data_IF_839439760446
#
_entry.id   IF_839439760446
#
_cell.length_a   1.000
_cell.length_b   1.000
_cell.length_c   1.000
_cell.angle_alpha   90.00
_cell.angle_beta   90.00
_cell.angle_gamma   90.00
#
_symmetry.space_group_name_H-M   'P 1'
#
loop_
_entity.id
_entity.type
_entity.pdbx_description
1 polymer ?
#
# COMPACT_ATOMS: atom_id res chain seq x y z
N UNK A 1 -8.07 -9.51 -14.47
CA UNK A 1 -7.85 -10.74 -13.15
C UNK A 1 -6.35 -11.14 -13.56
N UNK A 2 -5.95 -11.99 -12.14
CA UNK A 2 -5.08 -12.37 -12.11
C UNK A 2 -4.77 -13.14 -10.65
N UNK A 3 -3.96 -13.93 -10.55
CA UNK A 3 -3.80 -15.10 -9.44
C UNK A 3 -2.93 -14.81 -8.61
N UNK A 4 -2.86 -14.55 -6.94
CA UNK A 4 -1.45 -14.75 -6.56
C UNK A 4 -1.74 -15.40 -5.00
N UNK A 5 -0.65 -16.66 -4.72
CA UNK A 5 -1.52 -17.59 -3.62
C UNK A 5 -2.66 -18.14 -3.20
N UNK A 6 -3.53 -18.66 -4.18
CA UNK A 6 -4.60 -18.53 -4.43
C UNK A 6 -5.84 -17.65 -4.27
N UNK A 7 -5.74 -16.45 -4.04
CA UNK A 7 -6.35 -15.57 -4.08
C UNK A 7 -6.48 -14.72 -5.74
N UNK A 8 -7.79 -14.58 -5.68
CA UNK A 8 -7.69 -13.99 -7.32
C UNK A 8 -7.86 -11.96 -7.10
N UNK A 9 -7.45 -11.36 -7.78
CA UNK A 9 -7.21 -9.75 -8.03
C UNK A 9 -7.91 -9.82 -9.39
N UNK A 10 -8.49 -8.29 -8.89
CA UNK A 10 -9.44 -7.91 -10.34
C UNK A 10 -8.34 -7.14 -10.96
N UNK A 11 -6.69 -7.16 -10.63
CA UNK A 11 -5.49 -6.24 -11.50
C UNK A 11 -4.69 -7.16 -11.37
N UNK A 12 -3.53 -7.32 -12.45
CA UNK A 12 -2.54 -7.78 -11.90
C UNK A 12 -1.67 -6.82 -11.12
N UNK A 13 -1.82 -5.57 -11.20
CA UNK A 13 -1.15 -4.67 -10.02
C UNK A 13 -1.18 -4.88 -8.83
N UNK A 14 -2.60 -5.30 -9.10
CA UNK A 14 -2.86 -5.66 -7.07
C UNK A 14 -2.57 -6.70 -6.57
N UNK A 15 -2.52 -7.88 -7.42
CA UNK A 15 -1.97 -8.97 -7.18
C UNK A 15 -0.40 -8.84 -6.89
N UNK A 16 0.30 -8.20 -8.25
CA UNK A 16 1.64 -7.45 -7.60
C UNK A 16 2.12 -7.25 -6.58
N UNK A 17 1.64 -6.09 -5.78
CA UNK A 17 1.10 -5.58 -4.83
C UNK A 17 1.35 -6.30 -3.97
N UNK A 18 0.28 -6.88 -4.04
CA UNK A 18 0.10 -8.43 -2.23
C UNK A 18 1.35 -9.19 -2.52
N UNK A 19 2.36 -9.65 -3.96
CA UNK A 19 3.40 -10.20 -3.79
C UNK A 19 4.60 -9.35 -3.12
N UNK A 20 4.42 -8.03 -3.48
CA UNK A 20 5.57 -6.97 -2.72
C UNK A 20 5.25 -6.89 -1.27
N UNK A 21 3.93 -6.93 -0.97
CA UNK A 21 3.38 -6.41 0.45
C UNK A 21 4.61 -7.95 1.39
N UNK A 22 4.44 -9.44 1.01
CA UNK A 22 4.65 -10.30 1.60
C UNK A 22 6.55 -10.37 1.39
N UNK A 23 6.98 -9.95 0.21
CA UNK A 23 8.34 -10.02 -0.14
C UNK A 23 9.32 -8.71 1.38
N UNK A 24 8.46 -7.43 1.19
CA UNK A 24 8.79 -6.31 2.33
C UNK A 24 8.64 -7.11 3.47
N UNK A 25 7.77 -8.36 3.78
CA UNK A 25 7.40 -8.56 5.19
C UNK A 25 6.40 -8.03 5.73
N UNK A 26 6.10 -6.94 4.95
CA UNK A 26 4.23 -6.36 5.48
C UNK A 26 2.86 -7.24 5.32
N UNK A 27 2.29 -7.34 6.30
CA UNK A 27 0.89 -7.79 6.46
C UNK A 27 0.18 -6.66 5.59
N UNK A 28 -0.89 -8.22 4.71
CA UNK A 28 -2.18 -7.30 4.15
C UNK A 28 -3.31 -8.04 4.25
N UNK A 29 -4.59 -7.17 4.22
CA UNK A 29 -6.11 -7.76 3.72
C UNK A 29 -6.40 -7.06 2.83
N UNK A 30 -6.68 -7.67 1.42
CA UNK A 30 -7.17 -7.81 0.38
C UNK A 30 -8.53 -7.11 0.66
N UNK A 31 -8.93 -6.27 -0.02
CA UNK A 31 -10.82 -5.92 -0.45
C UNK A 31 -11.72 -5.39 0.98
N UNK A 32 -10.66 -4.38 1.63
CA UNK A 32 -11.33 -4.11 3.35
C UNK A 32 -12.91 -3.54 3.53
N UNK A 33 -13.50 -3.50 4.07
CA UNK A 33 -14.76 -2.50 4.37
C UNK A 33 -13.94 -0.81 4.00
N UNK A 34 -15.14 -0.56 3.51
CA UNK A 34 -14.74 1.25 2.59
C UNK A 34 -15.05 1.73 3.85
N UNK A 35 -14.52 3.10 3.76
CA UNK A 35 -14.43 4.16 4.62
C UNK A 35 -14.70 5.56 3.95
N UNK A 36 -15.95 6.21 4.70
CA UNK A 36 -16.77 7.02 3.94
C UNK A 36 -17.21 7.04 2.35
N UNK A 37 -16.53 7.76 1.57
CA UNK A 37 -16.92 7.88 0.75
C UNK A 37 -15.94 7.15 -0.60
N UNK A 38 -15.57 6.18 -0.29
CA UNK A 38 -13.96 5.29 -1.24
C UNK A 38 -14.32 4.06 -0.26
N UNK A 39 -13.55 2.91 -0.75
CA UNK A 39 -13.28 1.58 -1.17
C UNK A 39 -11.86 1.19 -1.13
N UNK A 40 -11.16 0.92 -0.11
CA UNK A 40 -9.52 0.88 -0.65
C UNK A 40 -9.32 -0.85 -0.80
N UNK A 41 -8.27 -0.96 -1.64
CA UNK A 41 -7.82 -1.79 -2.12
C UNK A 41 -7.33 -2.61 -1.55
N UNK A 42 -5.97 -2.49 -0.41
CA UNK A 42 -5.80 -3.25 0.31
C UNK A 42 -5.76 -2.43 1.89
N UNK A 43 -5.38 -3.17 2.92
CA UNK A 43 -4.88 -2.45 4.02
C UNK A 43 -3.85 -3.16 4.68
N UNK A 44 -3.25 -2.60 4.79
CA UNK A 44 -1.78 -3.26 5.15
C UNK A 44 -0.87 -2.78 6.48
N UNK A 45 -0.59 -3.47 7.30
CA UNK A 45 0.32 -3.54 8.33
C UNK A 45 1.85 -3.27 8.56
N UNK A 46 3.10 -3.26 8.71
CA UNK A 46 4.13 -3.15 8.78
C UNK A 46 4.96 -2.62 9.95
N UNK A 47 6.00 -3.20 10.15
CA UNK A 47 6.41 -2.89 11.50
C UNK A 47 7.10 -1.15 11.25
N UNK A 48 6.93 -0.87 12.77
CA UNK A 48 7.69 0.39 13.42
C UNK A 48 8.90 0.06 14.43
N UNK A 49 10.18 0.53 14.24
CA UNK A 49 11.41 0.74 14.98
C UNK A 49 11.31 1.72 15.96
N UNK A 50 10.50 2.86 16.32
CA UNK A 50 10.82 4.11 16.94
C UNK A 50 9.89 3.91 18.49
N UNK A 51 10.42 4.25 19.53
CA UNK A 51 10.19 3.95 20.53
C UNK A 51 8.67 5.12 21.05
N UNK A 52 8.71 6.01 19.58
CA UNK A 52 7.70 6.87 19.97
C UNK A 52 6.39 6.62 19.39
N UNK A 53 6.30 4.98 18.67
CA UNK A 53 5.30 4.88 17.52
C UNK A 53 4.54 3.19 18.39
N UNK A 54 3.79 3.02 18.40
CA UNK A 54 3.18 1.84 17.97
C UNK A 54 3.97 0.60 17.42
N UNK A 55 4.14 -0.66 18.03
CA UNK A 55 5.13 -1.54 16.98
C UNK A 55 5.36 -1.85 15.87
N UNK A 56 3.82 -1.17 15.37
CA UNK A 56 3.33 -1.49 13.53
C UNK A 56 2.80 -0.19 13.12
N UNK A 57 2.86 -0.01 11.79
CA UNK A 57 1.92 1.52 11.26
C UNK A 57 0.92 0.29 10.22
N UNK A 58 -0.51 0.93 9.96
CA UNK A 58 -1.73 0.29 9.33
C UNK A 58 -1.44 1.61 8.18
N UNK A 59 -1.89 0.98 6.83
CA UNK A 59 -2.11 1.86 5.87
C UNK A 59 -3.78 1.75 4.69
N UNK A 60 -4.46 2.30 4.77
CA UNK A 60 -5.49 2.07 3.77
C UNK A 60 -4.77 2.23 1.99
N UNK A 61 -5.09 1.77 1.27
CA UNK A 61 -4.04 1.98 -0.07
C UNK A 61 -4.81 1.58 -1.46
N UNK A 62 -4.94 2.85 -2.14
CA UNK A 62 -5.65 2.68 -3.33
C UNK A 62 -4.41 1.94 -4.42
N UNK A 63 -4.90 1.29 -4.86
CA UNK A 63 -3.84 0.74 -6.22
C UNK A 63 -4.33 1.48 -7.52
N UNK A 64 -3.17 2.13 -8.44
CA UNK A 64 -3.66 2.94 -9.29
C UNK A 64 -2.54 2.83 -10.74
N UNK A 65 -3.16 2.60 -11.93
CA UNK A 65 -2.70 2.20 -12.85
C UNK A 65 -1.92 3.20 -13.37
N UNK A 66 -1.28 3.87 -12.98
CA UNK A 66 -0.20 5.72 -13.11
C UNK A 66 1.40 5.31 -12.25
N UNK A 67 1.74 6.21 -13.08
CA UNK A 67 3.10 6.68 -11.94
C UNK A 67 2.99 8.02 -11.94
N UNK A 68 2.05 9.22 -12.39
CA UNK A 68 2.10 10.11 -12.34
C UNK A 68 1.28 10.52 -11.11
N UNK A 69 1.73 10.31 -10.04
CA UNK A 69 0.61 10.37 -8.92
C UNK A 69 0.19 11.97 -8.71
N UNK A 70 0.74 13.21 -9.69
CA UNK A 70 0.49 14.76 -9.51
C UNK A 70 -1.34 14.35 -10.19
N UNK A 71 -1.64 13.42 -11.01
CA UNK A 71 -2.75 13.10 -12.21
C UNK A 71 -4.08 12.80 -11.58
N UNK A 72 -3.68 12.28 -10.20
CA UNK A 72 -4.42 11.76 -8.79
C UNK A 72 -4.83 12.38 -7.33
N UNK A 73 -3.87 13.43 -7.55
CA UNK A 73 -3.78 14.23 -5.86
C UNK A 73 -5.20 14.76 -4.70
N UNK A 74 -6.07 14.64 -6.30
CA UNK A 74 -7.52 14.67 -5.50
C UNK A 74 -8.25 13.59 -4.99
N UNK A 75 -7.71 12.60 -4.74
CA UNK A 75 -7.97 11.10 -4.85
C UNK A 75 -8.64 11.10 -3.15
N UNK A 76 -9.66 10.12 -2.85
CA UNK A 76 -10.01 10.12 -1.15
C UNK A 76 -9.10 9.57 0.07
N UNK A 77 -8.39 8.76 -0.74
CA UNK A 77 -7.29 8.28 0.20
C UNK A 77 -6.51 9.24 1.05
N UNK A 78 -5.85 10.17 0.12
CA UNK A 78 -4.74 11.28 0.67
C UNK A 78 -5.47 12.10 1.43
N UNK A 79 -7.42 12.16 1.98
CA UNK A 79 -7.42 13.02 2.89
C UNK A 79 -8.33 12.46 4.11
N UNK A 80 -7.31 10.64 4.70
CA UNK A 80 -7.28 10.00 5.45
C UNK A 80 -5.61 9.93 5.94
N UNK A 81 -5.21 11.50 6.84
CA UNK A 81 -3.65 11.56 7.30
C UNK A 81 -4.16 11.59 8.82
N UNK A 82 -2.75 10.95 9.66
CA UNK A 82 -2.62 11.58 10.82
C UNK A 82 -3.52 11.01 12.25
N UNK A 83 -4.33 9.99 11.53
CA UNK A 83 -5.17 9.10 12.74
C UNK A 83 -6.49 10.39 13.45
N UNK A 84 -7.01 11.13 12.12
CA UNK A 84 -8.60 11.56 13.23
C UNK A 84 -10.03 10.52 12.80
N UNK A 85 -9.94 9.91 12.51
CA UNK A 85 -10.93 9.16 12.20
C UNK A 85 -11.52 7.64 12.34
N UNK A 86 -10.10 6.57 11.89
CA UNK A 86 -10.31 5.31 11.44
C UNK A 86 -8.87 4.43 12.31
N UNK A 87 -9.09 3.17 12.21
CA UNK A 87 -7.81 2.38 12.66
C UNK A 87 -6.44 2.12 12.51
N UNK A 88 -6.64 2.30 10.97
CA UNK A 88 -5.73 2.63 10.55
C UNK A 88 -4.91 4.23 10.43
N UNK A 89 -3.63 4.11 9.90
CA UNK A 89 -2.50 5.87 10.58
C UNK A 89 -2.68 6.51 9.05
N UNK A 90 -2.74 6.19 8.07
CA UNK A 90 -2.98 6.72 7.11
C UNK A 90 -3.79 5.93 6.04
N UNK A 91 -4.61 6.92 4.96
CA UNK A 91 -4.58 6.21 3.59
C UNK A 91 -3.69 6.77 2.48
N UNK A 92 -3.20 5.70 1.36
CA UNK A 92 -2.17 5.63 0.60
C UNK A 92 -2.62 5.19 -0.47
N UNK A 93 -1.86 6.62 -1.90
CA UNK A 93 -1.60 6.32 -3.01
C UNK A 93 -0.50 5.37 -3.64
N UNK A 94 -0.94 4.15 -4.29
CA UNK A 94 -0.20 3.11 -4.71
C UNK A 94 -0.14 2.94 -6.21
N UNK A 95 0.98 3.22 -7.29
CA UNK A 95 0.91 3.44 -8.18
C UNK A 95 1.56 2.24 -8.96
N UNK A 96 1.86 2.17 -10.39
CA UNK A 96 2.19 1.34 -11.03
C UNK A 96 4.27 0.38 -10.73
N UNK A 97 4.61 1.30 -9.32
CA UNK A 97 5.58 1.08 -9.17
C UNK A 97 5.80 1.66 -7.91
N UNK A 98 6.89 0.94 -7.00
CA UNK A 98 7.44 1.66 -6.20
C UNK A 98 7.63 2.90 -5.63
N UNK A 99 8.31 3.33 -6.58
CA UNK A 99 8.74 4.81 -7.14
C UNK A 99 7.07 5.76 -6.72
N UNK A 100 6.42 5.10 -7.17
CA UNK A 100 5.40 5.75 -7.35
C UNK A 100 3.76 5.50 -5.98
N UNK A 101 4.76 6.02 -4.89
CA UNK A 101 3.78 5.50 -3.90
C UNK A 101 3.72 6.62 -2.86
N UNK A 102 2.92 7.33 -2.47
CA UNK A 102 2.69 8.40 -1.46
C UNK A 102 1.90 8.10 -0.55
N UNK A 103 1.99 8.84 1.10
CA UNK A 103 1.44 8.98 2.11
C UNK A 103 1.79 9.90 2.97
N UNK A 104 0.73 10.50 3.86
CA UNK A 104 0.87 11.82 4.76
C UNK A 104 0.78 10.39 6.43
N UNK A 105 1.79 10.54 7.31
CA UNK A 105 1.44 9.99 8.46
C UNK A 105 2.52 10.66 9.82
N UNK A 106 1.50 10.39 11.10
CA UNK A 106 2.37 10.45 12.11
C UNK A 106 3.73 9.26 12.36
N UNK A 107 4.94 9.32 12.35
CA UNK A 107 5.72 8.91 12.80
C UNK A 107 6.86 9.29 13.41
N UNK A 108 7.77 8.53 14.57
CA UNK A 108 8.17 9.40 15.45
C UNK A 108 7.44 9.81 16.31
N UNK A 109 8.63 11.28 16.37
CA UNK A 109 8.01 12.60 17.35
C UNK A 109 7.19 13.39 16.88
N UNK A 110 7.23 12.99 15.67
CA UNK A 110 6.31 14.12 14.70
C UNK A 110 5.56 13.53 13.18
N UNK A 111 5.56 14.22 12.05
CA UNK A 111 4.72 13.66 10.73
C UNK A 111 5.03 13.91 9.25
N UNK A 112 5.35 13.07 8.29
CA UNK A 112 6.15 13.91 7.49
C UNK A 112 5.14 13.16 6.34
N UNK A 113 5.97 13.25 4.96
CA UNK A 113 5.39 12.51 3.88
C UNK A 113 6.50 11.19 3.52
N UNK A 114 6.07 10.11 3.25
CA UNK A 114 6.48 8.76 2.78
C UNK A 114 6.05 8.09 1.59
N UNK A 115 7.21 7.39 1.57
CA UNK A 115 6.74 6.37 0.07
C UNK A 115 7.01 4.85 0.74
N UNK A 116 7.27 3.94 -0.17
CA UNK A 116 7.85 2.79 -0.28
C UNK A 116 9.16 2.79 0.11
N UNK A 117 10.07 3.78 -1.11
CA UNK A 117 11.47 3.89 -0.72
C UNK A 117 11.93 3.90 0.61
N UNK A 118 10.78 4.72 1.46
CA UNK A 118 11.75 5.25 2.97
C UNK A 118 11.20 3.74 3.53
N UNK A 119 10.51 2.81 3.63
CA UNK A 119 10.26 1.63 4.35
C UNK A 119 10.69 0.30 3.84
N UNK A 120 10.75 0.40 2.76
CA UNK A 120 11.44 -0.61 1.87
C UNK A 120 12.61 -0.63 1.22
N UNK A 121 13.68 -0.92 1.40
CA UNK A 121 15.22 -1.63 1.14
C UNK A 121 15.15 -2.55 0.12
N UNK A 122 16.05 -1.99 -1.04
CA UNK A 122 16.13 -2.74 -2.19
C UNK A 122 14.29 -2.59 -3.19
N UNK A 123 13.23 -1.91 -2.94
CA UNK A 123 12.11 -1.82 -3.62
C UNK A 123 11.91 -2.30 -4.82
N UNK A 124 13.01 -1.46 -5.72
CA UNK A 124 12.58 -2.04 -7.28
C UNK A 124 12.99 -3.78 -7.63
N UNK A 125 14.02 -4.23 -6.69
CA UNK A 125 13.97 -5.13 -6.69
C UNK A 125 13.11 -6.35 -6.12
N UNK A 126 12.52 -6.01 -5.30
CA UNK A 126 11.65 -6.81 -4.53
C UNK A 126 10.69 -6.33 -5.87
N UNK A 127 9.95 -5.48 -6.40
CA UNK A 127 9.21 -5.43 -7.36
C UNK A 127 9.44 -6.18 -8.67
N UNK A 128 10.91 -6.39 -8.69
CA UNK A 128 10.46 -7.14 -9.71
C UNK A 128 10.52 -8.46 -9.80
N UNK A 129 11.15 -8.95 -8.35
CA UNK A 129 10.66 -10.63 -8.03
C UNK A 129 9.29 -10.75 -7.69
N UNK A 130 8.25 -9.96 -7.08
CA UNK A 130 6.88 -10.23 -6.61
C UNK A 130 6.37 -10.28 -8.32
N UNK A 131 6.73 -9.15 -9.24
CA UNK A 131 6.06 -9.12 -10.71
C UNK A 131 5.99 -10.87 -11.32
N UNK A 132 7.49 -11.62 -11.25
CA UNK A 132 7.25 -13.18 -11.50
C UNK A 132 6.65 -13.66 -10.90
N UNK A 133 5.94 -13.64 -9.77
CA UNK A 133 4.93 -14.41 -8.76
C UNK A 133 3.89 -14.70 -9.36
N UNK A 134 2.88 -13.13 -9.90
CA UNK A 134 1.94 -13.01 -10.57
C UNK A 134 1.36 -13.89 -11.37
N UNK A 135 0.10 -14.57 -11.68
CA UNK A 135 -0.04 -15.86 -12.81
C UNK A 135 -1.30 -15.22 -13.18
N UNK A 136 -1.65 -15.61 -14.79
CA UNK A 136 -2.61 -15.13 -15.26
C UNK A 136 -3.69 -16.28 -14.59
N UNK A 137 -5.24 -15.95 -14.86
CA UNK A 137 -6.05 -16.65 -14.87
C UNK A 137 -6.35 -18.05 -14.78
N UNK A 138 -6.29 -18.94 -14.16
CA UNK A 138 -6.18 -20.63 -15.21
C UNK A 138 -7.76 -20.64 -15.46
N UNK A 139 -8.20 -20.32 -17.07
CA UNK A 139 -9.06 -21.17 -17.41
C UNK A 139 -10.28 -22.05 -17.26
#
# INVERSE_FOLDING_TARGET
MANYHGLEFRTALEARWAAFFDLAGWQWRYNPAAVDDWKPDFEVTFPCGHSECPDTHTLLIAVLATKDLDSVRGHPALQYTYQEHFTADAGALFGSEPAATTWDMSHGAGGGHFDVAFWVDDAAKLWAQAGAQVTAPTR
#
